data_IF_436696311360
#
_entry.id   IF_436696311360
#
_cell.length_a   1.000
_cell.length_b   1.000
_cell.length_c   1.000
_cell.angle_alpha   90.00
_cell.angle_beta   90.00
_cell.angle_gamma   90.00
#
_symmetry.space_group_name_H-M   'P 1'
#
loop_
_entity.id
_entity.type
_entity.pdbx_description
1 polymer ?
#
# COMPACT_ATOMS: atom_id res chain seq x y z
N UNK A 1 0.45 -50.92 -10.19
CA UNK A 1 0.80 -49.86 -10.62
C UNK A 1 -0.09 -49.03 -10.95
N UNK A 2 -0.77 -48.36 -10.24
CA UNK A 2 -1.95 -47.42 -10.67
C UNK A 2 -1.44 -46.32 -8.95
N UNK A 3 -1.19 -44.74 -9.21
CA UNK A 3 -0.76 -43.94 -8.38
C UNK A 3 -1.08 -43.61 -7.07
N UNK A 4 -0.79 -43.30 -6.01
CA UNK A 4 -0.70 -42.88 -4.61
C UNK A 4 -1.70 -41.86 -5.15
N UNK A 5 -3.25 -42.06 -4.60
CA UNK A 5 -4.89 -41.46 -4.34
C UNK A 5 -4.01 -40.14 -3.61
N UNK A 6 -3.41 -38.57 -4.77
CA UNK A 6 -3.63 -37.45 -3.89
C UNK A 6 -4.86 -36.87 -2.84
N UNK A 7 -5.21 -37.29 -1.85
CA UNK A 7 -5.89 -36.83 -0.27
C UNK A 7 -6.26 -35.86 -0.78
N UNK A 8 -7.33 -35.32 -0.77
CA UNK A 8 -8.04 -34.16 -0.77
C UNK A 8 -7.79 -33.11 0.42
N UNK A 9 -6.79 -33.33 1.41
CA UNK A 9 -6.31 -32.89 2.55
C UNK A 9 -5.16 -31.88 2.63
N UNK A 10 -4.51 -31.29 1.44
CA UNK A 10 -3.50 -30.11 1.74
C UNK A 10 -3.69 -29.23 0.90
N UNK A 11 -4.90 -28.12 0.98
CA UNK A 11 -4.77 -27.32 1.66
C UNK A 11 -4.18 -27.35 2.79
N UNK A 12 -2.75 -26.42 2.98
CA UNK A 12 -2.11 -25.95 4.38
C UNK A 12 -2.99 -24.74 4.21
N UNK A 13 -3.70 -24.88 6.21
CA UNK A 13 -4.21 -23.96 6.22
C UNK A 13 -3.61 -22.73 6.55
N UNK A 14 -2.95 -21.76 4.99
CA UNK A 14 -2.33 -20.79 5.32
C UNK A 14 -2.65 -19.56 6.35
N UNK A 15 -2.02 -19.06 7.13
CA UNK A 15 -1.78 -18.82 8.19
C UNK A 15 -2.05 -16.84 7.17
N UNK A 16 -3.20 -16.96 7.28
CA UNK A 16 -3.57 -14.81 6.38
C UNK A 16 -2.45 -14.11 6.89
N UNK A 17 -2.34 -14.27 8.53
CA UNK A 17 -1.90 -13.00 9.17
C UNK A 17 -0.12 -13.31 8.74
N UNK A 18 0.35 -14.64 8.75
CA UNK A 18 1.61 -14.49 8.10
C UNK A 18 1.96 -14.92 6.52
N UNK A 19 1.36 -15.18 6.06
CA UNK A 19 1.57 -14.81 3.91
C UNK A 19 0.40 -13.90 3.77
N UNK A 20 0.30 -12.61 4.14
CA UNK A 20 -0.34 -11.02 3.73
C UNK A 20 0.77 -11.24 2.17
N UNK A 21 -0.08 -11.16 1.41
CA UNK A 21 0.05 -9.69 0.14
C UNK A 21 0.74 -8.68 0.57
N UNK A 22 2.20 -8.88 0.94
CA UNK A 22 2.57 -7.74 1.60
C UNK A 22 3.39 -6.86 0.32
N UNK A 23 3.92 -5.48 0.62
CA UNK A 23 4.67 -4.90 -0.25
C UNK A 23 5.94 -5.45 -0.02
N UNK A 24 6.91 -5.95 -1.06
CA UNK A 24 8.21 -6.45 -1.14
C UNK A 24 8.96 -5.00 -0.93
N UNK A 25 10.31 -5.28 -0.28
CA UNK A 25 11.23 -4.32 0.41
C UNK A 25 11.11 -4.00 -1.51
N UNK A 26 12.39 -4.06 -2.41
CA UNK A 26 11.76 -3.35 -3.64
C UNK A 26 10.67 -2.48 -3.50
N UNK A 27 9.46 -3.11 -3.74
CA UNK A 27 8.87 -2.22 -4.15
C UNK A 27 8.25 -1.28 -2.90
N UNK A 28 8.61 -1.70 -1.64
CA UNK A 28 8.80 0.06 -0.95
C UNK A 28 9.21 0.75 -1.14
N UNK A 29 10.80 0.35 -1.65
CA UNK A 29 11.57 1.61 -1.58
C UNK A 29 11.54 2.37 -2.98
N UNK A 30 10.98 1.77 -3.99
CA UNK A 30 10.46 2.15 -4.96
C UNK A 30 9.51 3.05 -4.96
N UNK A 31 8.47 2.55 -4.09
CA UNK A 31 7.17 3.49 -3.79
C UNK A 31 7.60 4.82 -2.65
N UNK A 32 9.02 4.72 -1.56
CA UNK A 32 9.01 5.35 -0.62
C UNK A 32 10.32 5.41 -0.33
N UNK A 33 10.91 5.52 -1.33
CA UNK A 33 12.75 5.34 -0.81
C UNK A 33 13.71 6.78 -0.40
N UNK A 34 13.09 7.92 -0.45
CA UNK A 34 13.11 9.18 0.21
C UNK A 34 11.78 9.79 0.64
N UNK A 35 12.74 11.10 1.20
CA UNK A 35 11.69 12.01 1.75
C UNK A 35 10.54 12.26 1.13
N UNK A 36 10.99 12.87 0.08
CA UNK A 36 10.53 13.88 -0.95
C UNK A 36 9.36 12.51 -1.74
N UNK A 37 9.87 11.27 -2.03
CA UNK A 37 8.75 10.58 -2.19
C UNK A 37 7.81 9.65 -1.50
N UNK A 38 7.94 9.93 0.12
CA UNK A 38 6.94 9.68 1.37
C UNK A 38 5.93 11.06 1.01
N UNK A 39 6.83 12.67 1.24
CA UNK A 39 5.74 13.31 1.15
C UNK A 39 4.78 14.06 0.05
N UNK A 40 4.86 13.09 -1.22
CA UNK A 40 4.45 13.09 -2.23
C UNK A 40 3.21 11.83 -1.92
N UNK A 41 3.75 10.68 -1.59
CA UNK A 41 2.69 9.40 -1.70
C UNK A 41 1.93 9.80 -0.14
N UNK A 42 2.41 10.89 0.45
CA UNK A 42 1.13 11.34 1.95
C UNK A 42 0.20 12.29 1.36
N UNK A 43 0.72 13.36 0.52
CA UNK A 43 0.20 14.16 -0.17
C UNK A 43 -1.32 13.83 -0.88
N UNK A 44 -0.70 13.11 -1.60
CA UNK A 44 -1.87 11.79 -2.88
C UNK A 44 -3.06 11.10 -1.91
N UNK A 45 -2.28 10.55 -0.81
CA UNK A 45 -3.34 9.64 0.03
C UNK A 45 -4.29 10.57 0.56
N UNK A 46 -4.00 11.61 0.82
CA UNK A 46 -4.37 12.73 1.80
C UNK A 46 -5.98 13.47 0.76
N UNK A 47 -5.43 13.68 -0.24
CA UNK A 47 -5.77 14.63 -1.13
C UNK A 47 -5.84 13.95 -2.64
N UNK A 48 -6.81 13.14 -3.23
CA UNK A 48 -6.16 12.09 -3.91
C UNK A 48 -6.56 12.98 -5.48
N UNK A 49 -7.42 14.28 -5.45
CA UNK A 49 -8.17 15.17 -5.86
C UNK A 49 -7.74 17.12 -6.23
N UNK A 50 -6.40 16.89 -5.39
CA UNK A 50 -6.27 18.08 -4.64
C UNK A 50 -6.74 18.35 -3.13
N UNK A 51 -6.49 19.53 -2.66
CA UNK A 51 -6.66 20.03 -1.54
C UNK A 51 -7.96 20.86 -1.44
N UNK A 52 -9.43 20.66 -0.91
CA UNK A 52 -10.06 21.61 -0.58
C UNK A 52 -10.45 21.92 0.78
N UNK A 53 -10.58 23.24 0.68
CA UNK A 53 -11.23 23.42 2.45
C UNK A 53 -12.09 23.11 3.12
N UNK A 54 -12.64 22.54 4.04
CA UNK A 54 -14.01 21.61 4.30
C UNK A 54 -15.15 22.93 5.11
N UNK A 55 -14.09 24.34 5.52
CA UNK A 55 -15.17 25.24 5.64
C UNK A 55 -15.45 26.45 4.69
N UNK A 56 -14.61 26.34 3.47
CA UNK A 56 -15.04 27.57 2.46
C UNK A 56 -15.34 26.84 1.13
N UNK A 57 -14.87 25.72 0.71
CA UNK A 57 -14.93 24.80 -0.66
C UNK A 57 -13.50 25.63 -1.32
N UNK A 58 -12.52 26.85 -0.76
CA UNK A 58 -11.38 26.81 -1.69
C UNK A 58 -9.92 25.85 -1.44
N UNK A 59 -9.59 25.73 -3.16
CA UNK A 59 -8.26 25.32 -3.16
C UNK A 59 -7.45 26.08 -3.32
N UNK A 60 -7.50 26.75 -2.86
CA UNK A 60 -6.24 27.72 -2.81
C UNK A 60 -5.10 27.15 -1.07
N UNK A 61 -3.57 26.87 -1.48
CA UNK A 61 -2.98 26.27 -0.50
C UNK A 61 -1.88 26.44 -0.71
N UNK A 62 -1.04 26.43 0.81
CA UNK A 62 0.54 26.49 0.76
C UNK A 62 1.01 25.29 1.18
N UNK A 63 2.63 25.48 0.93
CA UNK A 63 3.44 23.86 1.60
C UNK A 63 4.20 24.67 2.19
N UNK A 64 4.72 24.16 3.43
CA UNK A 64 5.95 24.34 4.17
C UNK A 64 6.75 23.62 4.28
N UNK A 65 7.95 23.78 4.34
CA UNK A 65 9.08 23.14 3.96
C UNK A 65 10.19 23.65 4.79
N UNK A 66 10.48 22.44 5.73
CA UNK A 66 11.63 23.22 6.76
C UNK A 66 13.37 22.65 6.59
#
# INVERSE_FOLDING_TARGET
>A
MLGPSLHRDQIMAMNRVQFQAGLSLPAFLKRYGNAQQCEQALEISRWPQGFVCPRCAATAHSRFQR
#
